data_IF_909224833610
#
_entry.id   IF_909224833610
#
_cell.length_a   1.000
_cell.length_b   1.000
_cell.length_c   1.000
_cell.angle_alpha   90.00
_cell.angle_beta   90.00
_cell.angle_gamma   90.00
#
_symmetry.space_group_name_H-M   'P 1'
#
loop_
_entity.id
_entity.type
_entity.pdbx_description
1 polymer ?
#
# COMPACT_ATOMS: atom_id res chain seq x y z
N UNK A 1 16.84 -4.56 -6.00
CA UNK A 1 15.61 -6.11 -4.90
C UNK A 1 16.53 -5.83 -3.70
N UNK A 2 16.08 -4.80 -2.27
CA UNK A 2 16.39 -4.97 -1.01
C UNK A 2 15.59 -5.55 -0.32
N UNK A 3 16.43 -6.67 0.53
CA UNK A 3 16.05 -7.83 1.64
C UNK A 3 15.28 -9.23 1.33
N UNK A 4 15.84 -9.48 -0.11
CA UNK A 4 14.90 -10.79 -0.69
C UNK A 4 15.88 -11.92 0.15
N UNK A 5 15.32 -12.20 0.80
CA UNK A 5 15.39 -14.07 1.38
C UNK A 5 16.31 -14.78 0.30
N UNK A 6 17.72 -15.12 0.46
CA UNK A 6 18.52 -15.74 -0.47
C UNK A 6 19.46 -16.50 -0.20
N UNK A 7 20.45 -17.18 -0.40
CA UNK A 7 21.23 -18.56 0.22
C UNK A 7 20.55 -19.20 1.11
N UNK A 8 21.38 -20.35 2.31
CA UNK A 8 20.76 -20.47 3.57
C UNK A 8 19.96 -19.84 4.25
N UNK A 9 18.58 -20.30 4.18
CA UNK A 9 18.26 -19.74 5.32
C UNK A 9 17.41 -20.66 6.44
N UNK A 10 16.63 -20.10 7.65
CA UNK A 10 15.38 -21.20 8.08
C UNK A 10 14.18 -21.31 7.56
N UNK A 11 14.23 -22.38 7.84
CA UNK A 11 12.15 -22.50 7.26
C UNK A 11 11.78 -23.30 8.31
N UNK A 12 10.51 -22.96 8.75
CA UNK A 12 9.47 -23.61 9.47
C UNK A 12 8.89 -24.13 8.66
N UNK A 13 7.94 -25.76 8.06
CA UNK A 13 7.09 -25.86 7.92
C UNK A 13 6.34 -26.40 8.66
N UNK A 14 5.20 -25.44 8.76
CA UNK A 14 4.44 -25.47 9.22
C UNK A 14 3.17 -26.47 9.30
N UNK A 15 2.57 -27.37 9.69
CA UNK A 15 1.14 -28.12 9.04
C UNK A 15 0.23 -27.65 10.27
N UNK A 16 0.72 -27.50 11.42
CA UNK A 16 -0.34 -27.30 12.31
C UNK A 16 -0.47 -25.88 12.87
N UNK A 17 -0.58 -25.48 14.22
CA UNK A 17 -1.50 -24.34 14.67
C UNK A 17 0.29 -23.71 15.82
N UNK A 18 0.25 -22.51 15.57
CA UNK A 18 0.73 -21.99 16.28
C UNK A 18 -0.35 -20.62 17.02
N UNK A 19 -0.27 -19.95 18.26
CA UNK A 19 -0.96 -19.47 18.80
C UNK A 19 0.11 -18.84 19.87
N UNK A 20 0.51 -17.19 19.59
CA UNK A 20 1.11 -16.43 20.52
C UNK A 20 0.23 -15.28 21.37
N UNK A 21 1.05 -15.22 22.16
CA UNK A 21 -0.14 -14.46 23.38
C UNK A 21 1.07 -13.68 23.96
N UNK A 22 1.00 -12.35 23.61
CA UNK A 22 2.08 -11.31 24.48
C UNK A 22 3.40 -11.40 24.36
N UNK A 23 3.42 -11.72 22.81
CA UNK A 23 4.68 -12.34 22.31
C UNK A 23 5.36 -11.41 21.00
N UNK A 24 6.72 -12.07 20.92
CA UNK A 24 7.30 -11.09 19.32
C UNK A 24 8.07 -12.54 18.92
N UNK A 25 7.32 -12.46 17.64
CA UNK A 25 7.57 -13.17 16.59
C UNK A 25 8.25 -12.45 15.24
N UNK A 26 9.67 -12.78 15.21
CA UNK A 26 10.56 -12.30 14.13
C UNK A 26 10.95 -13.18 13.20
N UNK A 27 10.69 -13.02 12.28
CA UNK A 27 10.92 -13.71 10.70
C UNK A 27 11.77 -13.37 9.53
N UNK A 28 13.04 -13.65 9.91
CA UNK A 28 13.99 -13.73 8.70
C UNK A 28 14.12 -14.47 7.58
N UNK A 29 13.70 -15.70 7.96
CA UNK A 29 13.56 -16.49 6.76
C UNK A 29 12.55 -17.14 6.51
N UNK A 30 11.66 -18.19 6.40
CA UNK A 30 10.28 -18.61 6.03
C UNK A 30 9.70 -19.13 7.20
N UNK A 31 8.09 -18.99 7.19
CA UNK A 31 7.22 -19.95 7.87
C UNK A 31 6.13 -20.18 6.86
N UNK A 32 6.26 -21.72 6.46
CA UNK A 32 5.59 -22.07 4.94
C UNK A 32 4.73 -23.43 5.60
N UNK A 33 3.38 -23.37 4.32
CA UNK A 33 2.76 -24.72 4.82
C UNK A 33 1.45 -23.88 5.35
N UNK A 34 0.55 -25.56 5.38
CA UNK A 34 -1.19 -24.97 5.50
C UNK A 34 -1.58 -24.87 6.65
N UNK A 35 -0.94 -25.30 7.61
CA UNK A 35 -0.83 -24.83 9.15
C UNK A 35 -1.36 -22.83 9.52
N UNK A 36 -1.58 -22.40 10.49
CA UNK A 36 -2.26 -21.24 10.79
C UNK A 36 -1.63 -20.96 12.30
N UNK A 37 -1.25 -19.51 12.07
CA UNK A 37 -0.90 -18.87 13.05
C UNK A 37 -1.38 -17.57 13.76
N UNK A 38 -2.25 -17.85 15.23
CA UNK A 38 -2.86 -17.04 15.97
C UNK A 38 -1.89 -15.99 16.54
N UNK A 39 -2.11 -14.57 16.56
CA UNK A 39 -1.27 -13.70 17.24
C UNK A 39 -2.32 -12.58 18.02
N UNK A 40 -2.20 -12.62 19.53
CA UNK A 40 -2.91 -11.83 20.79
C UNK A 40 -1.91 -11.11 21.29
N UNK A 41 -2.44 -10.09 21.21
CA UNK A 41 -1.50 -9.07 21.71
C UNK A 41 0.15 -9.47 21.78
N UNK A 42 0.22 -9.35 19.96
CA UNK A 42 1.63 -9.55 19.57
C UNK A 42 1.90 -9.19 18.60
N UNK A 43 3.96 -8.66 18.54
CA UNK A 43 4.19 -7.74 17.59
C UNK A 43 4.85 -8.91 16.30
N UNK A 44 4.46 -9.25 15.58
CA UNK A 44 5.03 -9.62 14.43
C UNK A 44 5.78 -8.78 13.50
N UNK A 45 7.11 -9.56 13.22
CA UNK A 45 8.15 -8.98 12.32
C UNK A 45 8.11 -9.50 11.30
N UNK A 46 8.31 -9.70 9.98
CA UNK A 46 8.79 -10.32 9.11
C UNK A 46 9.39 -9.43 8.20
N UNK A 47 9.95 -10.58 7.47
CA UNK A 47 11.66 -9.91 6.01
C UNK A 47 10.50 -9.08 5.13
N UNK A 48 10.18 -7.98 4.74
CA UNK A 48 9.94 -6.77 3.81
C UNK A 48 10.97 -6.46 2.72
N UNK A 49 10.58 -7.41 1.29
CA UNK A 49 11.37 -7.63 0.45
C UNK A 49 10.93 -6.16 -0.27
N UNK A 50 11.64 -5.16 -0.88
CA UNK A 50 11.50 -3.97 -1.31
C UNK A 50 12.04 -3.86 -2.82
N UNK A 51 11.59 -4.33 -3.57
CA UNK A 51 11.92 -4.70 -5.14
C UNK A 51 11.82 -3.26 -5.90
N UNK A 52 10.98 -2.43 -5.58
CA UNK A 52 10.62 -0.97 -6.21
C UNK A 52 11.67 -0.11 -5.41
N UNK A 53 12.74 -0.42 -4.78
CA UNK A 53 13.44 1.05 -4.30
C UNK A 53 14.98 0.73 -5.16
N UNK A 54 15.04 1.82 -5.98
CA UNK A 54 15.99 2.32 -6.54
C UNK A 54 17.45 2.87 -6.36
N UNK A 55 17.77 2.77 -4.95
CA UNK A 55 18.84 3.64 -4.46
C UNK A 55 18.77 4.76 -3.83
N UNK A 56 19.61 5.39 -3.28
CA UNK A 56 19.33 6.50 -2.02
C UNK A 56 19.13 7.78 -2.87
N UNK A 57 19.39 7.85 -4.14
CA UNK A 57 19.46 9.07 -4.57
C UNK A 57 18.01 8.87 -5.79
N UNK A 58 17.72 7.95 -6.61
CA UNK A 58 16.82 8.00 -7.16
C UNK A 58 15.23 8.29 -5.91
N UNK A 59 15.31 7.32 -4.91
CA UNK A 59 14.15 7.56 -3.69
C UNK A 59 13.96 8.78 -3.48
N UNK A 60 14.80 9.39 -3.11
CA UNK A 60 15.09 11.35 -2.43
C UNK A 60 15.00 11.90 -3.51
N UNK A 61 15.05 11.71 -4.46
CA UNK A 61 14.81 12.57 -5.64
C UNK A 61 13.17 12.85 -5.57
N UNK A 62 12.50 11.51 -6.01
CA UNK A 62 11.11 10.96 -5.51
C UNK A 62 10.40 11.47 -4.91
N UNK A 63 10.98 11.56 -3.63
CA UNK A 63 9.97 12.27 -2.80
C UNK A 63 9.79 13.57 -1.95
N UNK A 64 11.42 14.14 -2.21
CA UNK A 64 11.75 15.61 -2.31
C UNK A 64 10.94 16.30 -3.18
N UNK A 65 11.28 15.73 -4.67
CA UNK A 65 10.85 16.47 -5.91
C UNK A 65 12.26 17.61 -6.03
N UNK A 66 11.78 18.41 -7.32
CA UNK A 66 12.33 18.67 -8.35
C UNK A 66 13.48 20.24 -7.47
N UNK A 67 14.83 20.24 -7.30
CA UNK A 67 15.71 21.69 -6.79
C UNK A 67 15.42 22.19 -5.71
N UNK A 68 15.76 20.94 -4.85
CA UNK A 68 16.05 20.81 -3.42
C UNK A 68 17.48 20.54 -3.46
N UNK A 69 17.87 20.86 -2.17
CA UNK A 69 19.38 20.49 -1.04
C UNK A 69 18.87 19.31 -0.73
N UNK A 70 19.65 18.26 -0.50
CA UNK A 70 19.57 17.27 -0.16
C UNK A 70 20.00 17.27 2.00
N UNK A 71 21.15 18.31 1.27
CA UNK A 71 21.65 18.25 2.96
C UNK A 71 20.53 19.08 3.70
N UNK A 72 19.23 19.88 3.31
CA UNK A 72 18.45 20.80 3.90
C UNK A 72 17.04 19.98 3.86
N UNK A 73 17.14 18.76 3.40
CA UNK A 73 15.47 17.70 3.41
C UNK A 73 15.54 17.15 4.11
N UNK A 74 15.66 17.38 5.56
CA UNK A 74 15.56 16.30 6.67
C UNK A 74 13.92 16.23 6.88
N UNK A 75 13.30 17.33 6.91
CA UNK A 75 11.91 17.30 6.99
C UNK A 75 11.11 17.97 6.17
N UNK A 76 10.84 17.40 4.83
CA UNK A 76 9.96 17.45 4.02
C UNK A 76 8.56 17.91 3.98
N UNK A 77 8.28 19.15 4.07
CA UNK A 77 6.59 19.43 3.93
C UNK A 77 5.63 19.63 3.47
N UNK A 78 6.19 19.10 1.44
CA UNK A 78 5.63 19.05 0.19
C UNK A 78 6.45 17.90 -0.01
N UNK A 79 6.31 16.74 -0.34
CA UNK A 79 6.69 15.61 -0.89
C UNK A 79 5.97 15.30 -1.98
N UNK A 80 6.47 14.62 -2.65
CA UNK A 80 5.68 14.72 -4.40
C UNK A 80 5.48 12.97 -4.52
N UNK A 81 6.53 12.07 -4.09
CA UNK A 81 6.18 10.77 -4.28
C UNK A 81 6.61 10.01 -2.68
N UNK A 82 5.86 8.80 -3.09
CA UNK A 82 6.46 7.44 -1.72
C UNK A 82 7.44 6.91 -2.61
N UNK A 83 8.91 6.86 -2.28
CA UNK A 83 10.16 6.41 -2.49
C UNK A 83 9.91 4.93 -3.17
N UNK A 84 9.30 4.25 -2.96
CA UNK A 84 9.09 2.89 -3.70
C UNK A 84 7.61 2.52 -4.16
N UNK A 85 7.35 1.68 -4.81
CA UNK A 85 5.73 1.34 -5.86
C UNK A 85 5.65 -0.30 -5.84
N UNK A 86 6.93 -0.74 -5.00
CA UNK A 86 7.05 -2.53 -5.26
C UNK A 86 7.66 -3.07 -3.99
N UNK A 87 6.92 -3.94 -3.38
CA UNK A 87 6.76 -4.19 -1.86
C UNK A 87 6.40 -5.74 -1.56
N UNK A 88 6.87 -6.45 -1.03
CA UNK A 88 6.41 -8.00 -0.57
C UNK A 88 6.83 -8.24 1.02
N UNK A 89 5.51 -8.88 1.32
CA UNK A 89 5.63 -9.44 2.70
C UNK A 89 5.42 -10.86 2.56
N UNK A 90 6.63 -11.33 2.42
CA UNK A 90 6.86 -13.49 2.06
C UNK A 90 7.04 -14.43 2.80
N UNK A 91 7.88 -13.63 4.09
CA UNK A 91 8.30 -14.38 4.79
C UNK A 91 7.42 -15.54 5.84
N UNK A 92 6.52 -14.79 5.89
CA UNK A 92 4.78 -15.86 6.39
C UNK A 92 4.33 -15.61 5.46
N UNK A 93 4.14 -17.10 4.66
CA UNK A 93 3.25 -17.97 3.99
C UNK A 93 2.07 -18.19 4.49
N UNK A 94 2.40 -19.13 5.98
CA UNK A 94 1.24 -20.17 6.33
C UNK A 94 -0.11 -18.52 7.11
N UNK A 95 -1.27 -18.81 7.04
CA UNK A 95 -2.01 -17.70 7.51
C UNK A 95 -1.79 -17.32 8.62
N UNK A 96 -1.99 -16.11 9.41
CA UNK A 96 -1.17 -15.28 10.04
C UNK A 96 -3.08 -14.72 10.24
N UNK A 97 -3.82 -14.96 11.75
CA UNK A 97 -4.31 -14.20 12.22
C UNK A 97 -4.21 -12.81 13.35
N UNK A 98 -4.14 -12.02 12.98
CA UNK A 98 -3.90 -10.36 14.46
C UNK A 98 -5.10 -10.39 14.72
N UNK A 99 -5.22 -10.87 15.90
CA UNK A 99 -6.31 -10.10 16.79
C UNK A 99 -5.96 -8.11 17.25
N UNK A 100 -7.12 -7.35 17.60
CA UNK A 100 -6.83 -6.41 18.12
C UNK A 100 -5.95 -6.89 19.37
N UNK A 101 -5.03 -5.76 19.79
CA UNK A 101 -3.86 -5.89 20.18
C UNK A 101 -2.23 -6.42 19.47
N UNK A 102 -2.58 -6.90 18.60
CA UNK A 102 -1.39 -7.49 17.49
C UNK A 102 -0.99 -6.35 16.63
N UNK A 103 0.42 -6.11 16.45
CA UNK A 103 0.90 -5.37 15.58
C UNK A 103 1.78 -6.79 14.15
N UNK A 104 1.44 -5.90 12.85
CA UNK A 104 2.49 -6.41 11.88
C UNK A 104 3.76 -5.30 11.70
N UNK A 105 4.81 -6.09 10.85
CA UNK A 105 5.50 -5.08 11.08
C UNK A 105 6.47 -5.93 10.28
N UNK A 106 6.72 -5.25 8.65
CA UNK A 106 7.74 -5.14 7.92
C UNK A 106 9.33 -4.82 8.13
N UNK A 107 10.29 -5.61 7.97
CA UNK A 107 11.91 -5.19 8.65
C UNK A 107 12.54 -5.23 7.24
N UNK A 108 13.17 -3.96 6.49
CA UNK A 108 14.00 -4.03 5.28
C UNK A 108 15.34 -3.55 5.83
N UNK A 109 16.16 -3.98 5.10
CA UNK A 109 17.63 -3.33 4.93
C UNK A 109 18.00 -2.54 3.99
N UNK A 110 17.88 -1.40 3.78
CA UNK A 110 17.84 -0.51 2.92
C UNK A 110 19.68 0.22 2.17
N UNK A 111 19.78 0.22 0.93
CA UNK A 111 21.05 0.85 0.91
C UNK A 111 21.11 2.42 0.16
N UNK A 112 21.42 2.98 0.77
CA UNK A 112 21.99 4.51 0.32
C UNK A 112 22.52 4.06 -1.37
N UNK A 113 23.01 5.52 -1.71
CA UNK A 113 23.30 5.56 -2.92
C UNK A 113 25.12 6.42 -3.11
N UNK A 114 26.05 6.20 -2.90
CA UNK A 114 27.64 7.25 -2.82
C UNK A 114 27.09 8.85 -3.42
N UNK A 115 27.34 9.59 -2.59
CA UNK A 115 27.54 10.98 -3.25
C UNK A 115 28.13 11.91 -2.58
N UNK A 116 28.74 12.60 -3.45
CA UNK A 116 29.41 13.79 -3.23
C UNK A 116 30.74 13.11 -2.22
N UNK A 117 31.36 12.07 -2.13
CA UNK A 117 32.29 11.25 -1.50
C UNK A 117 31.69 10.77 -0.40
N UNK A 118 30.45 10.90 0.25
CA UNK A 118 29.70 10.02 1.14
C UNK A 118 29.55 8.67 0.39
N UNK A 119 29.85 7.91 1.09
CA UNK A 119 29.99 6.05 0.95
C UNK A 119 28.46 5.31 1.32
N UNK A 120 27.80 4.77 -0.02
CA UNK A 120 26.81 3.95 0.33
C UNK A 120 26.83 3.34 1.62
N UNK A 121 25.35 3.56 2.68
CA UNK A 121 24.93 3.06 3.87
C UNK A 121 23.83 2.29 3.64
N UNK A 122 23.94 1.39 4.79
CA UNK A 122 22.58 0.41 4.96
C UNK A 122 22.28 0.72 6.35
N UNK A 123 20.45 1.10 5.95
CA UNK A 123 20.02 1.57 7.48
C UNK A 123 18.39 0.73 7.49
N UNK A 124 18.37 0.20 8.72
CA UNK A 124 17.66 -0.24 8.81
C UNK A 124 15.64 0.41 8.68
N UNK A 125 15.24 -0.44 8.69
CA UNK A 125 13.71 0.02 7.72
C UNK A 125 12.53 -0.83 8.47
N UNK A 126 11.50 -0.25 9.34
CA UNK A 126 10.91 -0.73 10.56
C UNK A 126 9.10 -0.39 9.73
N UNK A 127 8.76 -0.77 8.68
CA UNK A 127 7.48 -0.34 8.34
C UNK A 127 5.82 -1.05 8.78
N UNK A 128 5.73 -0.73 9.78
CA UNK A 128 4.25 -0.73 10.16
C UNK A 128 3.13 -1.27 9.39
N UNK A 129 2.17 -2.17 9.13
CA UNK A 129 1.52 -2.40 7.57
C UNK A 129 0.10 -2.50 8.74
N UNK A 130 0.06 -3.18 10.10
CA UNK A 130 -1.29 -3.51 10.51
C UNK A 130 -0.65 -3.34 12.15
N UNK A 131 -1.85 -2.44 12.95
CA UNK A 131 -1.28 -2.39 14.29
C UNK A 131 -2.92 -2.00 15.17
N UNK A 132 -2.46 -2.07 15.93
CA UNK A 132 -4.01 -1.85 17.18
C UNK A 132 -3.47 -0.29 17.96
N UNK A 133 -2.53 0.36 17.94
CA UNK A 133 -2.19 1.45 18.21
C UNK A 133 -3.10 2.89 17.57
N UNK A 134 -3.06 3.61 18.59
CA UNK A 134 -4.15 4.76 18.30
C UNK A 134 -3.38 5.75 17.33
N UNK A 135 -1.52 5.81 17.41
CA UNK A 135 -1.29 6.88 16.39
C UNK A 135 -0.94 6.54 15.00
N UNK A 136 -1.55 7.70 14.27
CA UNK A 136 -1.64 7.27 12.81
C UNK A 136 -0.54 7.07 12.15
N UNK A 137 0.16 7.37 12.53
CA UNK A 137 1.52 6.54 11.63
C UNK A 137 2.29 4.56 12.46
N UNK A 138 0.94 4.49 12.73
CA UNK A 138 1.74 3.02 13.40
C UNK A 138 0.71 2.06 12.55
N UNK A 139 0.60 2.32 11.30
CA UNK A 139 0.13 1.32 10.03
C UNK A 139 -0.74 1.83 8.94
N UNK A 140 -1.05 0.98 8.07
CA UNK A 140 -1.80 1.07 7.05
C UNK A 140 -3.35 0.53 7.68
N UNK A 141 -3.47 -0.01 8.00
CA UNK A 141 -4.60 -0.84 8.67
C UNK A 141 -4.75 -0.87 10.27
N UNK A 142 -5.15 0.00 10.87
CA UNK A 142 -5.04 0.41 12.43
C UNK A 142 -6.62 -0.23 12.80
N UNK A 143 -6.75 -1.80 13.87
CA UNK A 143 -7.80 -2.20 14.35
C UNK A 143 -8.37 -1.39 15.26
N UNK A 144 -9.67 -0.67 15.69
CA UNK A 144 -10.60 -0.17 16.64
C UNK A 144 -11.37 -0.54 17.14
N UNK A 145 -11.86 -1.50 16.78
CA UNK A 145 -13.04 -2.40 17.83
C UNK A 145 -12.06 -3.49 18.32
N UNK A 146 -13.12 -4.02 19.56
CA UNK A 146 -12.53 -5.21 20.05
C UNK A 146 -12.46 -6.34 19.23
N UNK A 147 -13.51 -6.39 18.50
CA UNK A 147 -13.69 -7.93 17.64
C UNK A 147 -12.51 -7.72 16.23
N UNK A 148 -11.74 -6.49 15.77
CA UNK A 148 -11.57 -5.67 14.85
C UNK A 148 -10.13 -6.80 15.12
N UNK A 149 -10.10 -6.98 13.32
CA UNK A 149 -9.01 -8.08 13.37
C UNK A 149 -8.41 -8.20 11.46
N UNK A 150 -7.08 -8.60 11.70
CA UNK A 150 -6.56 -8.80 10.10
C UNK A 150 -5.67 -10.15 9.54
N UNK A 151 -6.14 -10.50 9.14
CA UNK A 151 -5.65 -11.97 8.12
C UNK A 151 -4.75 -11.57 6.97
N UNK A 152 -3.66 -12.04 7.27
CA UNK A 152 -2.47 -11.98 6.39
C UNK A 152 -2.47 -13.36 6.04
N UNK A 153 -2.35 -13.65 4.67
CA UNK A 153 -2.78 -15.19 3.91
C UNK A 153 -1.25 -14.53 2.97
N UNK A 154 -1.21 -15.75 2.36
CA UNK A 154 -0.06 -16.08 0.88
C UNK A 154 -1.05 -17.21 0.24
N UNK A 155 -1.43 -17.06 -0.89
CA UNK A 155 -1.76 -17.94 -2.40
C UNK A 155 -1.67 -17.49 -3.05
N UNK A 156 -0.47 -18.71 -3.74
CA UNK A 156 0.35 -18.83 -4.80
C UNK A 156 1.66 -18.11 -4.88
N UNK A 157 1.32 -16.74 -5.29
CA UNK A 157 2.78 -15.72 -5.40
C UNK A 157 1.99 -14.42 -5.00
N UNK A 158 0.48 -14.30 -4.04
CA UNK A 158 -0.20 -12.94 -3.39
C UNK A 158 -0.05 -13.29 -2.51
N UNK A 159 0.05 -11.67 -1.75
CA UNK A 159 0.17 -11.29 -0.32
C UNK A 159 -1.41 -11.18 0.19
N UNK A 160 -1.95 -11.39 0.72
CA UNK A 160 -3.95 -11.44 1.07
C UNK A 160 -4.01 -10.81 2.32
N UNK A 161 -4.44 -9.42 2.55
CA UNK A 161 -5.01 -9.00 3.48
C UNK A 161 -6.08 -8.68 3.76
N UNK A 162 -6.95 -9.43 4.52
CA UNK A 162 -8.41 -9.54 5.00
C UNK A 162 -8.17 -8.20 6.12
N UNK A 163 -9.76 -7.56 6.37
CA UNK A 163 -9.76 -6.89 7.58
C UNK A 163 -11.30 -6.85 7.95
N UNK A 164 -11.43 -7.44 9.05
CA UNK A 164 -12.75 -7.75 10.22
C UNK A 164 -12.94 -6.47 11.32
N UNK A 165 -14.09 -6.59 11.66
CA UNK A 165 -14.57 -5.31 12.29
C UNK A 165 -14.61 -3.82 12.09
N UNK A 166 -14.12 -3.20 13.07
CA UNK A 166 -13.69 -1.56 12.86
C UNK A 166 -12.32 -1.47 12.57
N UNK A 167 -11.89 -0.77 11.48
CA UNK A 167 -10.71 -0.44 11.05
C UNK A 167 -10.58 1.01 10.53
N UNK A 168 -9.13 1.54 10.89
CA UNK A 168 -8.86 2.89 10.17
C UNK A 168 -7.81 2.41 9.46
N UNK A 169 -7.21 4.02 8.66
CA UNK A 169 -6.14 3.21 7.85
C UNK A 169 -5.21 4.70 8.87
N UNK A 170 -3.89 4.59 8.51
CA UNK A 170 -2.81 6.06 8.77
C UNK A 170 -1.87 5.41 7.75
N UNK A 171 -0.73 5.77 8.36
CA UNK A 171 0.31 5.81 7.25
C UNK A 171 1.81 5.41 8.00
N UNK A 172 2.22 5.29 6.96
CA UNK A 172 3.71 4.23 7.06
C UNK A 172 4.62 5.37 6.99
N UNK A 173 6.18 5.17 7.48
CA UNK A 173 7.06 5.83 7.23
C UNK A 173 8.90 5.46 6.55
N UNK A 174 9.78 5.54 5.76
CA UNK A 174 11.21 4.81 5.91
C UNK A 174 12.35 6.38 6.48
N UNK A 175 12.82 5.38 7.40
CA UNK A 175 13.79 6.41 7.97
C UNK A 175 14.90 5.74 7.58
N UNK A 176 16.07 7.05 7.13
CA UNK A 176 17.42 6.81 6.57
C UNK A 176 18.48 7.43 7.14
N UNK A 177 19.19 7.27 7.98
CA UNK A 177 20.38 7.76 8.02
C UNK A 177 21.64 8.31 7.41
N UNK A 178 21.94 9.45 6.99
CA UNK A 178 23.10 9.07 6.14
C UNK A 178 24.19 10.06 6.73
N UNK A 179 25.44 9.82 7.38
CA UNK A 179 26.03 10.57 8.08
C UNK A 179 25.04 10.48 9.36
N UNK A 180 25.35 11.90 9.06
CA UNK A 180 24.30 12.34 10.58
C UNK A 180 22.91 13.13 10.69
N UNK A 181 22.81 12.92 9.32
CA UNK A 181 21.37 13.02 9.05
C UNK A 181 20.61 12.11 8.98
N UNK A 182 19.27 12.57 9.63
CA UNK A 182 18.03 11.53 9.30
C UNK A 182 17.11 12.11 8.49
N UNK A 183 16.95 11.20 7.42
CA UNK A 183 15.43 11.78 6.35
C UNK A 183 14.40 10.75 6.60
N UNK A 184 13.42 11.37 6.96
CA UNK A 184 12.03 10.54 7.12
C UNK A 184 11.42 10.71 6.00
N UNK A 185 11.14 9.75 5.47
CA UNK A 185 10.08 9.39 4.15
C UNK A 185 8.23 8.66 4.46
N UNK A 186 7.57 10.14 4.91
CA UNK A 186 6.69 9.53 5.25
C UNK A 186 5.18 9.62 3.85
N UNK A 187 4.86 8.35 4.28
CA UNK A 187 3.17 8.13 3.29
C UNK A 187 2.08 9.35 3.59
N UNK A 188 1.98 9.79 4.84
CA UNK A 188 0.99 10.62 5.18
C UNK A 188 0.44 11.76 4.29
N UNK A 189 1.79 12.61 3.00
CA UNK A 189 0.76 13.27 2.33
C UNK A 189 0.93 13.14 0.79
N UNK A 190 1.67 11.87 0.15
CA UNK A 190 2.02 11.06 -0.98
C UNK A 190 1.10 9.45 -0.84
N UNK A 191 0.94 9.51 -1.86
CA UNK A 191 -0.21 8.47 -2.04
C UNK A 191 0.70 7.10 -2.25
N UNK A 192 0.94 6.15 -0.99
CA UNK A 192 1.20 4.74 -0.67
C UNK A 192 0.49 3.71 -2.03
N UNK A 193 1.63 3.05 -2.32
CA UNK A 193 1.00 1.68 -3.71
C UNK A 193 0.45 1.02 -2.74
N UNK A 194 -0.24 0.31 -3.58
CA UNK A 194 -0.69 -0.66 -3.03
C UNK A 194 -0.10 -1.70 -4.50
N UNK A 195 0.90 -2.80 -4.02
CA UNK A 195 1.30 -3.42 -4.98
C UNK A 195 0.68 -5.00 -5.76
N UNK A 196 1.21 -4.81 -7.03
CA UNK A 196 0.58 -5.64 -7.94
C UNK A 196 0.30 -6.93 -7.27
N UNK A 197 0.97 -7.78 -6.61
CA UNK A 197 0.66 -8.92 -5.67
C UNK A 197 0.15 -8.66 -4.63
N UNK A 198 -0.78 -7.64 -4.41
CA UNK A 198 -1.60 -7.49 -2.94
C UNK A 198 -2.94 -7.73 -3.43
N UNK A 199 -3.77 -8.49 -2.44
CA UNK A 199 -5.08 -8.49 -1.99
C UNK A 199 -5.44 -7.93 -1.27
N UNK A 200 -6.01 -7.09 -1.07
CA UNK A 200 -7.42 -6.35 0.22
C UNK A 200 -8.17 -6.96 -0.09
N UNK A 201 -8.78 -7.52 1.00
CA UNK A 201 -10.18 -7.77 1.28
C UNK A 201 -11.05 -7.35 2.09
N UNK A 202 -11.87 -6.73 2.44
CA UNK A 202 -12.78 -6.05 3.50
C UNK A 202 -14.05 -7.21 3.66
N UNK A 203 -13.47 -7.69 4.51
CA UNK A 203 -14.47 -9.11 4.91
C UNK A 203 -15.55 -8.55 5.32
N UNK A 204 -15.70 -7.88 6.57
CA UNK A 204 -17.26 -6.99 7.53
C UNK A 204 -16.67 -6.20 8.42
N UNK A 205 -17.64 -5.79 8.52
CA UNK A 205 -17.49 -4.27 9.33
C UNK A 205 -16.86 -3.23 8.64
N UNK A 206 -16.59 -1.79 9.45
CA UNK A 206 -16.43 -0.89 8.76
C UNK A 206 -14.84 -0.79 8.05
N UNK A 207 -14.36 -0.28 7.87
CA UNK A 207 -12.86 0.54 7.33
C UNK A 207 -12.63 1.73 7.16
N UNK A 208 -12.35 2.63 7.54
CA UNK A 208 -12.12 4.10 7.30
C UNK A 208 -11.31 4.53 6.88
N UNK A 209 -11.24 5.59 5.75
CA UNK A 209 -9.74 5.42 4.98
C UNK A 209 -9.52 7.43 4.66
N UNK A 210 -8.67 8.10 5.63
CA UNK A 210 -8.38 9.23 5.12
C UNK A 210 -7.27 9.27 4.76
N UNK A 211 -6.09 8.66 4.15
CA UNK A 211 -4.53 9.28 3.76
C UNK A 211 -5.01 8.79 2.06
N UNK A 212 -4.04 9.05 1.61
CA UNK A 212 -3.80 8.59 0.05
C UNK A 212 -3.19 7.50 -0.60
N UNK A 213 -3.93 6.66 -0.94
CA UNK A 213 -3.62 5.05 -2.12
C UNK A 213 -3.94 5.31 -3.37
N UNK A 214 -2.54 4.44 -3.70
CA UNK A 214 -2.53 4.61 -5.31
C UNK A 214 -2.67 2.64 -5.33
N UNK A 215 -3.44 2.03 -6.10
CA UNK A 215 -3.89 0.54 -6.33
C UNK A 215 -2.95 0.43 -7.83
N UNK A 216 -1.48 -0.33 -7.73
CA UNK A 216 -0.82 0.03 -9.00
C UNK A 216 -1.47 -1.68 -9.73
N UNK A 217 -1.24 -1.69 -11.04
CA UNK A 217 -1.12 -2.67 -11.96
C UNK A 217 -1.45 -3.97 -11.13
N UNK A 218 -2.18 -4.88 -11.46
CA UNK A 218 -2.56 -6.17 -10.60
C UNK A 218 -2.57 -6.34 -9.02
N UNK A 219 -3.14 -5.25 -8.46
CA UNK A 219 -3.02 -5.32 -7.02
C UNK A 219 -4.97 -4.93 -7.28
N UNK A 220 -5.70 -5.81 -6.11
CA UNK A 220 -6.63 -5.66 -6.14
C UNK A 220 -7.36 -5.51 -4.53
N UNK A 221 -8.57 -4.63 -4.34
CA UNK A 221 -9.17 -4.94 -3.38
C UNK A 221 -11.24 -5.02 -3.74
N UNK A 222 -11.23 -5.55 -2.50
CA UNK A 222 -12.36 -6.20 -2.68
C UNK A 222 -13.40 -5.57 -1.27
N UNK A 223 -14.44 -4.93 -1.40
CA UNK A 223 -15.16 -4.55 -0.47
C UNK A 223 -16.99 -6.04 -0.31
N UNK A 224 -16.48 -6.69 0.75
CA UNK A 224 -17.40 -8.28 0.60
C UNK A 224 -18.78 -7.34 0.86
N UNK A 225 -19.90 -8.25 0.93
CA UNK A 225 -21.28 -8.06 1.06
C UNK A 225 -21.54 -7.76 2.30
N UNK A 226 -22.11 -6.67 3.23
CA UNK A 226 -22.05 -6.25 4.74
C UNK A 226 -21.01 -5.59 5.29
N UNK A 227 -19.73 -5.35 4.37
CA UNK A 227 -18.75 -4.61 4.78
C UNK A 227 -18.84 -3.44 3.77
N UNK A 228 -17.87 -1.72 5.19
CA UNK A 228 -18.16 -0.94 4.47
C UNK A 228 -16.51 -0.03 4.21
N UNK A 229 -16.62 0.50 3.17
CA UNK A 229 -15.22 1.89 2.68
C UNK A 229 -15.81 2.93 3.24
N UNK A 230 -15.14 3.81 4.02
CA UNK A 230 -15.31 5.14 4.03
C UNK A 230 -14.02 5.95 3.96
N UNK A 231 -14.35 6.18 2.22
CA UNK A 231 -13.12 6.49 1.70
C UNK A 231 -13.21 8.61 1.86
N UNK A 232 -12.60 9.13 2.66
CA UNK A 232 -12.35 10.13 2.81
C UNK A 232 -10.62 10.68 2.13
N UNK A 233 -9.81 10.25 2.08
CA UNK A 233 -8.64 10.45 1.75
C UNK A 233 -8.76 10.70 -0.07
N UNK A 234 -7.60 10.29 -0.45
CA UNK A 234 -7.85 10.23 -1.74
C UNK A 234 -7.13 8.12 -2.54
N UNK A 235 -7.97 8.27 -3.40
CA UNK A 235 -7.51 6.80 -4.15
C UNK A 235 -7.85 6.84 -5.41
N UNK A 236 -6.53 6.08 -6.09
CA UNK A 236 -6.22 5.96 -7.70
C UNK A 236 -6.22 4.66 -8.09
N UNK A 237 -6.95 4.00 -8.68
CA UNK A 237 -6.90 2.80 -9.20
C UNK A 237 -6.05 3.07 -10.92
N UNK A 238 -4.97 2.52 -10.95
CA UNK A 238 -4.72 2.06 -12.27
C UNK A 238 -5.00 1.01 -13.38
N UNK A 239 -4.46 1.11 -14.63
CA UNK A 239 -5.14 0.16 -15.32
C UNK A 239 -3.74 -0.50 -15.81
N UNK A 240 -3.73 -1.16 -16.92
CA UNK A 240 -2.65 -2.63 -17.03
C UNK A 240 -1.53 -1.81 -17.72
N UNK A 241 -2.43 -0.49 -18.81
CA UNK A 241 -1.22 -0.04 -20.07
C UNK A 241 -0.55 1.00 -18.81
N UNK A 242 -0.75 0.89 -17.62
CA UNK A 242 0.39 2.02 -17.27
C UNK A 242 1.92 1.32 -17.29
N UNK A 243 2.62 2.94 -17.66
CA UNK A 243 3.89 2.72 -18.11
C UNK A 243 4.85 3.76 -16.56
N UNK A 244 5.72 2.75 -16.29
CA UNK A 244 6.84 3.67 -15.53
C UNK A 244 7.89 4.65 -16.11
N UNK A 245 8.42 5.51 -15.46
CA UNK A 245 9.13 6.55 -16.72
C UNK A 245 10.45 5.94 -17.07
N UNK A 246 10.42 4.68 -16.61
CA UNK A 246 11.49 3.13 -17.48
C UNK A 246 10.50 2.42 -17.39
N UNK A 247 10.81 1.50 -18.38
CA UNK A 247 9.86 -0.31 -18.25
C UNK A 247 10.81 -0.99 -17.07
N UNK A 248 11.82 -0.61 -16.26
CA UNK A 248 12.17 -1.71 -15.50
C UNK A 248 11.71 -1.13 -13.94
N UNK A 249 11.14 -0.03 -13.67
CA UNK A 249 10.79 0.49 -12.81
C UNK A 249 9.93 -0.32 -11.62
N UNK A 250 8.45 -0.75 -12.49
CA UNK A 250 7.14 -1.08 -12.07
C UNK A 250 7.00 -2.54 -13.06
N UNK A 251 6.85 -3.35 -12.79
CA UNK A 251 6.04 -5.08 -14.21
C UNK A 251 5.56 -4.64 -14.72
N UNK A 252 5.34 -4.45 -16.15
CA UNK A 252 3.97 -4.57 -17.18
C UNK A 252 3.67 -5.94 -16.94
N UNK A 253 1.98 -6.06 -17.73
CA UNK A 253 1.47 -7.58 -18.09
C UNK A 253 0.95 -8.33 -16.73
N UNK A 254 0.57 -7.01 -15.87
CA UNK A 254 0.16 -7.73 -14.24
C UNK A 254 -1.63 -7.24 -14.38
N UNK A 255 -1.63 -6.99 -15.86
CA UNK A 255 -3.23 -6.33 -15.88
C UNK A 255 -3.65 -5.12 -15.13
N UNK A 256 -5.33 -5.38 -15.54
CA UNK A 256 -6.17 -3.63 -14.24
C UNK A 256 -5.45 -4.06 -12.83
N UNK A 257 -5.54 -2.61 -11.97
CA UNK A 257 -5.78 -2.75 -10.58
C UNK A 257 -7.59 -2.93 -10.87
N UNK A 258 -7.90 -4.13 -9.48
CA UNK A 258 -9.34 -4.14 -9.57
C UNK A 258 -9.40 -3.66 -8.24
N UNK A 259 -10.69 -2.62 -8.28
CA UNK A 259 -11.44 -1.95 -7.33
C UNK A 259 -12.70 -2.65 -7.23
N UNK A 260 -13.34 -3.70 -6.24
CA UNK A 260 -14.63 -4.33 -6.31
C UNK A 260 -14.93 -3.87 -5.25
N UNK A 261 -16.44 -3.72 -5.46
CA UNK A 261 -17.76 -2.96 -4.35
C UNK A 261 -18.95 -3.83 -4.45
N UNK A 262 -18.93 -4.91 -3.47
CA UNK A 262 -19.81 -5.89 -3.52
C UNK A 262 -20.88 -5.50 -2.12
N UNK A 263 -20.37 -5.32 -0.95
CA UNK A 263 -20.66 -4.57 0.26
C UNK A 263 -21.29 -2.35 -0.15
N UNK A 264 -20.75 -2.11 0.18
CA UNK A 264 -21.09 -0.33 0.59
C UNK A 264 -19.25 0.46 0.75
N UNK A 265 -19.63 1.28 -0.55
CA UNK A 265 -18.41 2.07 -0.62
C UNK A 265 -19.31 3.84 -0.33
N UNK A 266 -18.82 4.82 0.74
CA UNK A 266 -18.90 5.97 0.58
C UNK A 266 -17.74 6.90 -0.01
N UNK A 267 -17.54 7.34 -1.20
CA UNK A 267 -16.86 8.32 -1.65
C UNK A 267 -16.85 10.19 -1.15
N UNK A 268 -16.15 10.52 0.00
CA UNK A 268 -16.36 11.41 0.69
C UNK A 268 -15.16 12.41 -0.16
N UNK A 269 -14.15 12.00 -0.45
CA UNK A 269 -12.66 12.47 -0.76
C UNK A 269 -12.34 12.30 -2.29
N UNK A 270 -11.04 12.50 -2.48
CA UNK A 270 -10.73 11.93 -4.02
C UNK A 270 -10.84 10.42 -4.64
N UNK A 271 -11.54 10.31 -5.67
CA UNK A 271 -11.37 8.76 -6.19
C UNK A 271 -11.39 8.71 -7.56
N UNK A 272 -10.55 8.37 -8.27
CA UNK A 272 -9.99 8.13 -9.77
C UNK A 272 -10.07 6.62 -10.20
N UNK A 273 -10.27 6.18 -11.11
CA UNK A 273 -10.18 4.60 -11.90
C UNK A 273 -11.46 3.66 -11.75
N UNK A 274 -11.41 2.48 -12.56
CA UNK A 274 -12.66 2.15 -12.31
C UNK A 274 -13.17 1.30 -11.09
N UNK A 275 -14.46 1.12 -11.12
CA UNK A 275 -15.08 0.64 -9.70
C UNK A 275 -15.75 -0.67 -10.59
N UNK A 276 -15.61 -1.73 -9.84
CA UNK A 276 -16.16 -3.17 -10.69
C UNK A 276 -17.42 -3.81 -9.37
N UNK A 277 -18.30 -4.25 -9.72
CA UNK A 277 -18.75 -5.12 -8.72
C UNK A 277 -19.81 -6.59 -9.41
N UNK A 278 -19.37 -7.68 -8.70
CA UNK A 278 -19.87 -9.04 -9.16
C UNK A 278 -21.20 -9.77 -8.43
N UNK A 279 -21.75 -8.62 -7.08
CA UNK A 279 -22.43 -8.96 -6.89
C UNK A 279 -23.56 -7.67 -6.32
N UNK A 280 -24.48 -7.26 -5.30
CA UNK A 280 -25.58 -6.48 -5.43
C UNK A 280 -24.66 -5.77 -4.37
N UNK A 281 -23.39 -4.91 -5.09
CA UNK A 281 -22.86 -3.57 -4.90
C UNK A 281 -23.50 -2.07 -4.16
N UNK A 282 -23.20 -1.70 -3.50
CA UNK A 282 -23.75 0.06 -3.28
C UNK A 282 -22.95 1.02 -3.19
N UNK A 283 -22.71 1.82 -4.18
CA UNK A 283 -21.65 3.41 -4.15
C UNK A 283 -22.23 4.49 -3.88
N UNK A 284 -21.89 4.85 -2.53
CA UNK A 284 -22.81 6.63 -2.81
C UNK A 284 -21.27 7.49 -2.70
N UNK A 285 -21.56 8.92 -3.80
CA UNK A 285 -20.59 9.48 -4.24
C UNK A 285 -20.50 10.95 -3.24
N UNK A 286 -20.52 11.19 -2.25
CA UNK A 286 -20.61 12.54 -2.06
C UNK A 286 -20.80 14.04 -2.60
N UNK A 287 -21.31 15.30 -2.22
CA UNK A 287 -21.51 15.89 -2.97
C UNK A 287 -20.29 16.34 -3.09
N UNK A 288 -19.38 16.42 -2.17
CA UNK A 288 -17.70 17.30 -2.46
C UNK A 288 -16.65 16.20 -2.46
N UNK A 289 -17.30 15.44 -3.04
CA UNK A 289 -16.19 14.35 -3.87
C UNK A 289 -15.31 15.12 -5.20
N UNK A 290 -14.28 14.35 -4.77
CA UNK A 290 -13.52 14.49 -6.55
C UNK A 290 -13.28 13.68 -7.37
N UNK A 291 -13.95 13.39 -7.91
CA UNK A 291 -14.03 12.30 -9.23
C UNK A 291 -14.18 12.32 -10.41
N UNK A 292 -12.96 13.44 -10.75
CA UNK A 292 -12.41 13.44 -12.42
C UNK A 292 -10.92 14.53 -12.05
N UNK A 293 -10.39 13.94 -12.78
CA UNK A 293 -8.94 14.20 -12.66
C UNK A 293 -8.14 14.20 -11.21
N UNK A 294 -8.30 13.32 -10.71
CA UNK A 294 -7.57 12.65 -9.92
C UNK A 294 -6.20 12.10 -10.19
N UNK A 295 -5.42 12.77 -9.65
CA UNK A 295 -4.22 12.82 -10.03
C UNK A 295 -3.22 12.45 -8.69
N UNK A 296 -1.93 11.29 -9.23
CA UNK A 296 -1.16 10.49 -8.37
C UNK A 296 0.05 10.63 -8.99
N UNK A 297 0.89 11.60 -8.35
CA UNK A 297 2.11 11.90 -8.53
C UNK A 297 3.24 10.37 -9.26
N UNK A 298 3.45 10.01 -10.39
CA UNK A 298 4.66 9.14 -10.79
C UNK A 298 5.67 9.93 -11.25
N UNK A 299 7.28 9.73 -11.25
CA UNK A 299 8.07 10.05 -11.64
C UNK A 299 9.18 9.52 -11.59
N UNK A 300 10.31 9.66 -11.84
CA UNK A 300 11.96 9.36 -11.95
C UNK A 300 12.72 10.77 -11.06
N UNK A 301 13.40 10.10 -9.84
CA UNK A 301 13.44 11.08 -9.27
C UNK A 301 15.33 10.38 -9.19
N UNK A 302 16.01 12.05 -8.72
CA UNK A 302 17.56 11.72 -9.10
C UNK A 302 17.99 12.89 -8.02
N UNK A 303 19.07 12.43 -7.61
CA UNK A 303 20.43 13.96 -7.03
C UNK A 303 21.55 13.61 -7.41
N UNK A 304 22.03 14.98 -7.92
CA UNK A 304 23.44 15.33 -8.59
C UNK A 304 24.23 15.35 -7.57
N UNK A 305 25.94 15.59 -8.30
CA UNK A 305 26.83 15.23 -7.19
C UNK A 305 26.98 16.68 -6.55
N UNK A 306 26.13 17.60 -7.23
CA UNK A 306 25.96 18.74 -6.42
C UNK A 306 24.86 18.66 -4.99
N UNK A 307 24.40 17.68 -4.66
CA UNK A 307 23.20 17.34 -3.93
C UNK A 307 22.09 18.19 -4.14
N UNK A 308 21.61 18.95 -5.32
CA UNK A 308 20.27 19.07 -5.65
C UNK A 308 19.45 17.85 -6.24
N UNK A 309 18.62 17.43 -5.39
CA UNK A 309 17.56 16.91 -6.13
C UNK A 309 16.63 17.43 -7.65
N UNK A 310 16.39 16.67 -8.20
CA UNK A 310 15.75 16.44 -9.34
C UNK A 310 14.61 15.68 -9.57
N UNK A 311 13.94 15.58 -9.84
CA UNK A 311 12.15 15.13 -10.44
C UNK A 311 11.48 15.46 -11.43
N UNK A 312 11.67 14.31 -12.94
CA UNK A 312 10.64 14.05 -14.25
C UNK A 312 9.70 13.17 -13.61
N UNK A 313 8.58 14.27 -13.96
CA UNK A 313 7.17 13.68 -14.11
C UNK A 313 6.85 12.30 -15.23
N UNK A 314 6.00 11.80 -15.22
CA UNK A 314 5.67 10.70 -16.17
C UNK A 314 4.64 11.64 -16.72
N UNK A 315 4.05 11.08 -17.81
CA UNK A 315 2.97 11.71 -18.51
C UNK A 315 1.64 11.69 -17.69
N UNK A 316 1.14 12.58 -17.24
CA UNK A 316 0.16 13.40 -16.23
C UNK A 316 -1.68 11.68 -17.01
N UNK A 317 -1.40 11.81 -18.17
CA UNK A 317 -2.76 10.78 -18.54
C UNK A 317 -2.50 9.49 -17.97
N UNK A 318 -1.28 9.31 -17.56
CA UNK A 318 -1.34 7.80 -17.32
C UNK A 318 -1.94 7.40 -15.94
N UNK A 319 -1.14 9.01 -15.11
CA UNK A 319 -1.89 8.66 -13.73
C UNK A 319 -2.78 9.85 -13.55
N UNK A 320 -3.33 10.32 -14.10
CA UNK A 320 -4.86 11.08 -13.95
C UNK A 320 -5.81 9.93 -14.25
N UNK A 321 -6.94 9.94 -12.99
CA UNK A 321 -8.19 8.91 -13.49
C UNK A 321 -9.35 9.68 -13.26
N UNK A 322 -10.25 9.29 -13.77
CA UNK A 322 -12.10 9.78 -13.33
C UNK A 322 -12.24 8.35 -13.15
N UNK A 323 -13.51 8.29 -11.68
CA UNK A 323 -14.59 7.22 -11.37
C UNK A 323 -15.24 7.24 -12.50
N UNK A 324 -15.24 6.00 -12.77
CA UNK A 324 -16.05 5.35 -14.04
C UNK A 324 -16.27 4.23 -13.47
N UNK A 325 -17.53 3.55 -13.17
CA UNK A 325 -18.59 2.61 -12.54
C UNK A 325 -18.30 1.48 -14.31
N UNK A 326 -18.24 -0.16 -14.06
CA UNK A 326 -18.00 -0.63 -15.04
C UNK A 326 -19.48 -1.92 -14.76
N UNK A 327 -19.73 -1.85 -16.18
CA UNK A 327 -20.55 -3.25 -15.90
C UNK A 327 -20.63 -4.71 -16.12
N UNK A 328 -21.12 -5.45 -15.91
CA UNK A 328 -20.89 -6.96 -16.58
C UNK A 328 -20.43 -7.20 -17.92
N UNK A 329 -21.01 -6.60 -18.64
CA UNK A 329 -20.61 -6.45 -19.96
C UNK A 329 -19.59 -5.32 -20.82
N UNK A 330 -18.69 -5.13 -19.80
CA UNK A 330 -17.83 -3.88 -20.03
C UNK A 330 -18.39 -2.99 -20.61
N UNK A 331 -19.07 -2.19 -20.46
CA UNK A 331 -19.94 -0.64 -21.07
C UNK A 331 -19.61 0.03 -19.45
N UNK A 332 -19.52 1.20 -19.83
CA UNK A 332 -19.31 2.36 -18.64
C UNK A 332 -20.61 3.40 -17.95
N UNK A 333 -20.51 3.61 -16.90
CA UNK A 333 -21.10 4.69 -16.31
C UNK A 333 -20.31 5.32 -15.48
N UNK A 334 -20.49 6.91 -16.32
CA UNK A 334 -19.57 7.91 -15.82
C UNK A 334 -20.17 8.38 -14.66
N UNK A 335 -19.45 8.42 -13.27
CA UNK A 335 -20.29 9.12 -11.90
C UNK A 335 -20.11 10.42 -12.23
N UNK A 336 -21.53 10.65 -11.07
CA UNK A 336 -21.64 12.41 -10.34
C UNK A 336 -21.67 12.32 -9.33
N UNK A 337 -21.42 13.61 -8.00
CA UNK A 337 -21.57 13.25 -7.28
C UNK A 337 -22.57 13.34 -6.77
N UNK A 338 -22.68 13.88 -5.35
CA UNK A 338 -24.38 13.64 -4.40
C UNK A 338 -25.36 12.37 -5.53
N UNK A 339 -24.50 11.60 -6.00
CA UNK A 339 -25.17 10.39 -6.34
C UNK A 339 -25.20 8.81 -5.78
N UNK A 340 -26.06 8.47 -5.40
CA UNK A 340 -26.26 6.76 -5.24
C UNK A 340 -25.98 5.83 -6.20
N UNK A 341 -25.35 5.03 -6.70
CA UNK A 341 -25.45 3.99 -7.74
C UNK A 341 -25.51 2.38 -6.95
N UNK A 342 -25.95 1.76 -7.51
CA UNK A 342 -26.33 0.51 -6.80
C UNK A 342 -26.23 -0.90 -8.16
N UNK A 343 -25.58 -1.54 -7.61
CA UNK A 343 -25.64 -2.66 -8.77
C UNK A 343 -26.17 -3.54 -8.51
N UNK A 344 -27.13 -3.83 -9.78
CA UNK A 344 -28.36 -4.83 -10.50
C UNK A 344 -28.08 -5.82 -11.60
N UNK A 345 -28.41 -6.91 -11.60
CA UNK A 345 -28.50 -7.79 -13.20
C UNK A 345 -27.41 -7.22 -13.72
N UNK A 346 -26.34 -7.15 -13.10
CA UNK A 346 -24.73 -6.75 -14.26
C UNK A 346 -24.65 -5.02 -14.42
N UNK A 347 -25.51 -4.37 -14.12
CA UNK A 347 -25.54 -2.63 -14.46
C UNK A 347 -25.32 -2.28 -13.01
N UNK A 348 -24.49 -0.99 -13.23
CA UNK A 348 -24.64 0.10 -12.10
C UNK A 348 -26.06 0.96 -13.00
N UNK A 349 -26.63 1.29 -11.75
CA UNK A 349 -27.42 2.48 -12.17
C UNK A 349 -27.36 3.78 -11.25
#
# INVERSE_FOLDING_TARGET
MQNAVSGNYCEISLGGKITLNNATLEVYGYIKGNGEITANNTTVIENLCITGWLGGRESAGRYIGDGKILAFSTNVNNPVQFPFSRYELRSVQSSITLHKGSKLQGYAKIATSAIAGIKAQINEAWLPFASSDSNESSGLVRMKSSDAKVVKTFKGDRVGIETYGSVEDGYTSVTLEVVNMTISMTSEKVFFPICGKTDIVIKSGTFTQKYKYKFMPGSTLTIENGATLNQNGSIVVYTGDFKDVTDTHYPSGLGDAIFTVNGTLNINGAFGGKVLSTTAGKVIVGAKATITNVYSPEGKGNVSNAMITSYTRLDETMTTKSLVFVNANNSTVAAATNKTYNYNNGTWQ
#
